data_IF_948113284444
#
_entry.id   IF_948113284444
#
_cell.length_a   1.000
_cell.length_b   1.000
_cell.length_c   1.000
_cell.angle_alpha   90.00
_cell.angle_beta   90.00
_cell.angle_gamma   90.00
#
_symmetry.space_group_name_H-M   'P 1'
#
loop_
_entity.id
_entity.type
_entity.pdbx_description
1 polymer ?
#
# COMPACT_ATOMS: atom_id res chain seq x y z
N UNK A 1 5.36 30.30 -3.54
CA UNK A 1 4.03 30.29 -4.15
C UNK A 1 3.93 28.78 -4.47
N UNK A 2 3.31 28.22 -4.01
CA UNK A 2 3.63 26.42 -4.04
C UNK A 2 2.73 26.42 -5.25
N UNK A 3 3.45 26.03 -6.73
CA UNK A 3 2.83 25.46 -7.72
C UNK A 3 2.24 24.01 -7.17
N UNK A 4 2.08 23.60 -6.68
CA UNK A 4 1.46 21.78 -6.67
C UNK A 4 -0.39 22.62 -6.33
N UNK A 5 -0.77 23.72 -5.98
CA UNK A 5 -1.83 24.12 -5.85
C UNK A 5 -3.23 24.60 -6.94
N UNK A 6 -2.13 25.41 -8.00
CA UNK A 6 -2.29 25.60 -9.51
C UNK A 6 -2.44 24.76 -10.30
N UNK A 7 -2.02 23.58 -10.26
CA UNK A 7 -1.78 22.79 -11.25
C UNK A 7 -3.31 21.89 -10.95
N UNK A 8 -3.87 21.20 -12.04
CA UNK A 8 -4.74 20.40 -11.98
C UNK A 8 -3.96 18.76 -11.03
N UNK A 9 -4.44 18.50 -10.06
CA UNK A 9 -3.95 17.01 -9.47
C UNK A 9 -3.59 15.91 -10.32
N UNK A 10 -2.48 15.56 -11.16
CA UNK A 10 -2.08 14.75 -11.30
C UNK A 10 -3.13 13.03 -11.06
N UNK A 11 -3.22 12.27 -11.63
CA UNK A 11 -3.95 11.13 -11.15
C UNK A 11 -3.61 10.41 -10.36
N UNK A 12 -1.74 10.62 -10.08
CA UNK A 12 -0.79 9.95 -9.19
C UNK A 12 -0.04 10.89 -8.67
N UNK A 13 0.42 11.15 -8.02
CA UNK A 13 1.69 11.52 -7.37
C UNK A 13 2.65 10.71 -6.47
N UNK A 14 4.15 10.51 -6.91
CA UNK A 14 5.04 9.85 -5.56
C UNK A 14 5.49 10.61 -4.96
N UNK A 15 5.32 10.17 -3.84
CA UNK A 15 6.11 10.68 -2.21
C UNK A 15 7.22 11.18 -2.00
N UNK A 16 8.24 10.08 -3.22
CA UNK A 16 9.77 10.66 -3.32
C UNK A 16 9.77 11.77 -4.38
N UNK A 17 8.95 12.02 -5.06
CA UNK A 17 8.65 13.48 -5.81
C UNK A 17 8.39 14.44 -5.04
N UNK A 18 8.04 14.25 -3.66
CA UNK A 18 8.07 15.89 -2.33
C UNK A 18 9.17 15.39 -1.66
N UNK A 19 9.94 16.89 -1.67
CA UNK A 19 10.83 16.80 -0.91
C UNK A 19 10.48 16.98 1.15
N UNK A 20 10.71 15.66 1.47
CA UNK A 20 11.31 15.59 2.93
C UNK A 20 9.65 14.77 3.20
N UNK A 21 8.58 13.90 2.28
CA UNK A 21 7.49 13.58 2.23
C UNK A 21 7.95 11.98 2.41
N UNK A 22 8.57 11.43 1.78
CA UNK A 22 8.54 10.33 1.85
C UNK A 22 9.36 9.24 3.16
N UNK A 23 10.47 10.18 3.88
CA UNK A 23 11.35 10.47 4.80
C UNK A 23 10.43 10.16 5.96
N UNK A 24 9.49 11.17 6.14
CA UNK A 24 8.27 11.14 7.10
C UNK A 24 7.18 9.90 6.88
N UNK A 25 6.97 9.87 5.95
CA UNK A 25 6.32 8.81 5.54
C UNK A 25 7.06 7.34 6.37
N UNK A 26 7.95 7.23 5.65
CA UNK A 26 8.94 6.22 5.81
C UNK A 26 8.59 5.77 8.07
N UNK A 27 8.96 7.48 8.08
CA UNK A 27 9.34 7.14 9.96
C UNK A 27 7.50 6.62 10.00
N UNK A 28 6.47 6.76 9.65
CA UNK A 28 5.05 6.47 9.98
C UNK A 28 4.89 4.61 9.58
N UNK A 29 5.32 4.40 8.62
CA UNK A 29 4.97 3.21 8.28
C UNK A 29 5.97 2.07 9.32
N UNK A 30 7.40 2.39 9.76
CA UNK A 30 7.59 1.67 10.88
C UNK A 30 7.59 2.07 12.53
N UNK A 31 6.96 3.00 12.70
CA UNK A 31 6.44 3.59 14.02
C UNK A 31 4.85 3.16 14.36
N UNK A 32 4.01 2.88 13.30
CA UNK A 32 2.67 2.54 13.36
C UNK A 32 2.39 1.63 12.13
N UNK A 33 2.35 1.72 10.98
CA UNK A 33 1.52 0.65 10.07
C UNK A 33 2.28 -0.44 10.09
N UNK A 34 3.63 -0.54 10.13
CA UNK A 34 4.41 -1.93 10.68
C UNK A 34 3.78 -2.91 11.94
N UNK A 35 3.92 -1.94 12.72
CA UNK A 35 3.38 -2.72 14.42
C UNK A 35 1.99 -2.79 14.07
N UNK A 36 1.12 -2.17 13.33
CA UNK A 36 -0.18 -2.69 13.76
C UNK A 36 -0.22 -3.88 12.75
N UNK A 37 0.49 -3.58 11.88
CA UNK A 37 0.06 -5.30 10.55
C UNK A 37 0.78 -6.28 11.33
N UNK A 38 1.69 -6.46 12.08
CA UNK A 38 2.23 -7.42 13.19
C UNK A 38 1.50 -7.69 13.91
N UNK A 39 0.40 -6.85 14.29
CA UNK A 39 -0.26 -7.11 15.85
C UNK A 39 -1.89 -8.17 15.23
N UNK A 40 -1.85 -7.73 14.07
CA UNK A 40 -3.24 -8.56 13.19
C UNK A 40 -2.67 -9.94 12.69
N UNK A 41 -1.42 -10.07 12.84
CA UNK A 41 -0.82 -11.42 11.99
C UNK A 41 0.39 -12.06 12.58
N UNK A 42 0.37 -12.25 13.88
CA UNK A 42 1.68 -12.31 14.51
C UNK A 42 2.38 -13.84 14.23
N UNK A 43 1.28 -14.40 13.80
CA UNK A 43 1.80 -15.69 13.57
C UNK A 43 2.63 -15.92 11.79
N UNK A 44 2.22 -14.94 11.31
CA UNK A 44 3.06 -14.43 10.20
C UNK A 44 4.11 -13.64 9.93
N UNK A 45 3.94 -12.47 10.86
CA UNK A 45 4.92 -11.66 10.94
C UNK A 45 5.61 -11.44 12.71
N UNK A 46 6.66 -12.22 12.63
CA UNK A 46 7.96 -12.56 13.43
C UNK A 46 7.95 -10.68 14.43
N UNK A 47 8.19 -9.81 13.52
CA UNK A 47 8.42 -8.49 14.35
C UNK A 47 8.34 -7.59 12.93
N UNK A 48 7.75 -6.47 13.22
CA UNK A 48 7.39 -5.17 12.20
C UNK A 48 8.47 -4.97 11.68
N UNK A 49 9.57 -5.27 11.90
CA UNK A 49 10.93 -4.89 10.93
C UNK A 49 10.77 -5.70 9.98
N UNK A 50 10.47 -7.05 9.96
CA UNK A 50 9.88 -8.18 8.66
C UNK A 50 9.60 -7.42 7.73
N UNK A 51 8.89 -6.55 7.90
CA UNK A 51 7.79 -5.62 6.75
C UNK A 51 8.17 -4.71 5.94
N UNK A 52 8.18 -4.79 4.44
CA UNK A 52 8.63 -3.34 3.33
C UNK A 52 7.66 -2.93 2.90
N UNK A 53 7.68 -1.77 2.41
CA UNK A 53 6.84 -1.08 1.40
C UNK A 53 7.91 -1.34 0.40
N UNK A 54 7.63 -1.62 -0.89
CA UNK A 54 7.83 -0.99 -2.26
C UNK A 54 8.21 0.38 -2.53
N UNK A 55 6.69 0.42 -2.65
CA UNK A 55 7.08 2.45 -3.47
C UNK A 55 5.75 3.16 -2.84
N UNK A 56 5.59 4.13 -2.26
CA UNK A 56 4.60 5.05 -1.62
C UNK A 56 4.33 5.92 -2.99
N UNK A 57 2.92 6.06 -3.23
CA UNK A 57 2.15 6.88 -4.25
C UNK A 57 0.50 7.48 -3.40
N UNK A 58 0.65 8.68 -3.94
CA UNK A 58 -1.03 9.12 -3.64
C UNK A 58 -1.60 9.30 -5.10
N UNK A 59 -3.09 8.38 -5.07
CA UNK A 59 -3.90 8.36 -6.38
C UNK A 59 -5.16 9.24 -5.88
N UNK A 60 -5.49 9.78 -6.49
CA UNK A 60 -7.26 10.30 -7.03
C UNK A 60 -7.81 9.34 -7.88
N UNK A 61 -8.61 9.53 -7.46
CA UNK A 61 -9.80 9.21 -8.28
C UNK A 61 -10.82 10.01 -8.30
N UNK A 62 -11.66 10.29 -9.63
CA UNK A 62 -12.75 11.70 -9.92
C UNK A 62 -13.57 11.04 -10.97
N UNK A 63 -15.01 11.69 -10.42
CA UNK A 63 -16.01 11.31 -11.14
C UNK A 63 -16.28 11.18 -12.83
N UNK A 64 -15.45 12.60 -13.26
CA UNK A 64 -15.37 12.95 -14.39
C UNK A 64 -13.95 12.52 -14.99
N UNK A 65 -13.13 11.89 -14.32
CA UNK A 65 -11.71 11.40 -14.92
C UNK A 65 -11.67 9.50 -14.67
N UNK A 66 -10.13 9.28 -13.97
CA UNK A 66 -10.52 8.15 -13.84
C UNK A 66 -10.99 7.66 -12.51
N UNK A 67 -12.40 6.91 -12.84
CA UNK A 67 -13.41 7.17 -11.47
C UNK A 67 -13.45 5.78 -10.30
N UNK A 68 -12.48 4.77 -11.75
CA UNK A 68 -12.38 3.08 -10.98
C UNK A 68 -11.44 2.87 -11.09
N UNK A 69 -10.87 1.38 -11.10
CA UNK A 69 -9.45 0.40 -11.23
C UNK A 69 -10.46 -1.24 -11.32
N UNK A 70 -10.42 -1.80 -12.18
CA UNK A 70 -10.15 -2.87 -13.00
C UNK A 70 -9.75 -3.50 -11.73
N UNK A 71 -10.80 -4.83 -11.49
CA UNK A 71 -10.21 -5.80 -10.84
C UNK A 71 -8.71 -6.98 -10.87
N UNK A 72 -7.89 -6.77 -10.05
CA UNK A 72 -6.80 -7.55 -10.16
C UNK A 72 -6.16 -7.70 -9.54
N UNK A 73 -5.26 -8.81 -9.25
CA UNK A 73 -4.68 -8.98 -8.01
C UNK A 73 -2.90 -8.55 -7.33
N UNK A 74 -2.41 -8.32 -6.81
CA UNK A 74 -1.15 -7.44 -6.34
C UNK A 74 -0.01 -8.66 -6.17
N UNK A 75 1.00 -8.26 -6.63
CA UNK A 75 2.10 -9.29 -6.32
C UNK A 75 2.95 -8.91 -4.96
N UNK A 76 2.24 -8.97 -3.88
CA UNK A 76 2.74 -8.24 -2.96
C UNK A 76 2.25 -9.48 -1.69
N UNK A 77 2.36 -9.39 -0.44
CA UNK A 77 2.37 -10.35 0.97
C UNK A 77 1.03 -9.58 1.17
N UNK A 78 0.67 -8.32 1.49
CA UNK A 78 -0.51 -7.05 1.69
C UNK A 78 -0.38 -6.14 1.08
N UNK A 79 -1.58 -6.01 1.00
CA UNK A 79 -1.56 -4.79 0.33
C UNK A 79 -2.94 -4.02 0.84
N UNK A 80 -2.44 -2.50 0.99
CA UNK A 80 -2.73 -1.39 1.88
C UNK A 80 -4.12 -0.22 1.16
N UNK A 81 -5.17 0.19 1.98
CA UNK A 81 -5.37 1.66 1.00
C UNK A 81 -5.57 2.16 2.40
N UNK A 82 -4.85 3.68 2.42
CA UNK A 82 -4.67 4.95 3.21
C UNK A 82 -5.96 5.82 2.34
N UNK A 83 -7.01 5.99 3.46
CA UNK A 83 -8.02 7.44 2.72
C UNK A 83 -7.25 8.55 3.36
N UNK A 84 -7.08 9.79 2.26
CA UNK A 84 -6.36 11.10 2.64
C UNK A 84 -7.95 12.19 2.64
N UNK A 85 -9.20 11.65 2.33
CA UNK A 85 -10.02 12.64 2.35
C UNK A 85 -11.40 12.27 2.79
N UNK A 86 -12.29 12.88 3.00
CA UNK A 86 -13.06 12.11 4.31
C UNK A 86 -14.41 11.22 3.23
N UNK A 87 -14.72 10.33 3.87
CA UNK A 87 -15.53 9.20 3.06
C UNK A 87 -17.22 10.22 2.51
N UNK A 88 -17.19 11.58 2.85
CA UNK A 88 -18.50 11.77 3.13
C UNK A 88 -18.10 12.81 1.60
N UNK A 89 -16.80 12.92 1.27
CA UNK A 89 -16.58 13.83 0.03
C UNK A 89 -16.78 13.55 -1.16
N UNK A 90 -17.04 12.25 -1.09
CA UNK A 90 -17.87 11.63 -2.44
C UNK A 90 -18.60 10.17 -2.83
N UNK A 91 -19.16 10.12 -3.57
CA UNK A 91 -20.06 9.02 -3.87
C UNK A 91 -19.64 7.61 -4.38
N UNK A 92 -20.25 6.87 -3.64
CA UNK A 92 -19.55 5.26 -4.52
C UNK A 92 -18.15 5.29 -3.63
N UNK A 93 -17.46 4.90 -4.70
CA UNK A 93 -16.15 4.21 -4.14
C UNK A 93 -15.99 3.48 -3.20
N UNK A 94 -14.39 3.13 -2.89
CA UNK A 94 -14.25 2.22 -1.80
C UNK A 94 -13.20 1.24 -2.71
N UNK A 95 -12.81 -0.28 -1.81
CA UNK A 95 -11.76 -1.06 -2.38
C UNK A 95 -12.72 -2.28 -2.78
N UNK A 96 -13.04 -2.34 -4.05
CA UNK A 96 -13.96 -3.60 -4.30
C UNK A 96 -13.46 -5.14 -4.26
N UNK A 97 -13.99 -6.02 -3.46
CA UNK A 97 -13.70 -7.42 -3.27
C UNK A 97 -15.20 -8.18 -4.11
N UNK A 98 -15.08 -8.19 -5.09
CA UNK A 98 -16.04 -9.54 -5.75
C UNK A 98 -16.53 -10.23 -5.47
N UNK A 99 -15.56 -10.95 -4.85
CA UNK A 99 -15.46 -12.83 -4.46
C UNK A 99 -15.19 -13.18 -3.30
N UNK A 100 -15.86 -12.15 -2.25
CA UNK A 100 -15.71 -12.29 -0.53
C UNK A 100 -16.67 -13.60 -0.25
N UNK A 101 -16.68 -14.88 0.42
CA UNK A 101 -17.59 -15.79 1.70
C UNK A 101 -17.37 -14.89 2.61
N UNK A 102 -18.41 -14.87 3.62
CA UNK A 102 -18.27 -14.95 5.25
C UNK A 102 -17.57 -16.44 5.81
N UNK A 103 -16.79 -16.50 6.99
CA UNK A 103 -16.06 -17.26 7.60
C UNK A 103 -17.24 -18.31 8.07
N UNK A 104 -18.26 -17.90 8.17
CA UNK A 104 -19.53 -18.41 8.56
C UNK A 104 -20.48 -19.00 7.43
N UNK A 105 -20.24 -18.18 6.21
CA UNK A 105 -21.07 -19.03 5.16
C UNK A 105 -21.06 -20.35 5.05
N UNK A 106 -22.17 -21.30 4.61
CA UNK A 106 -21.82 -22.76 4.86
C UNK A 106 -21.49 -22.94 2.95
N UNK A 107 -21.16 -24.63 2.93
CA UNK A 107 -20.65 -24.32 1.72
C UNK A 107 -21.29 -24.24 0.18
N UNK A 108 -22.86 -24.18 0.30
CA UNK A 108 -23.45 -23.96 -0.67
C UNK A 108 -23.62 -22.08 -0.95
N UNK A 109 -23.62 -21.08 -0.19
CA UNK A 109 -23.55 -19.81 -0.02
C UNK A 109 -22.83 -19.25 -1.07
N UNK A 110 -23.05 -18.15 -1.54
CA UNK A 110 -22.98 -17.65 -2.91
C UNK A 110 -21.99 -16.40 -2.52
N UNK A 111 -20.86 -16.21 -3.07
CA UNK A 111 -20.26 -15.21 -3.12
C UNK A 111 -20.59 -13.84 -3.31
N UNK A 112 -20.24 -12.84 -2.79
CA UNK A 112 -20.88 -11.53 -2.29
C UNK A 112 -19.81 -10.47 -2.67
N UNK A 113 -20.02 -9.83 -3.61
CA UNK A 113 -18.91 -8.10 -3.21
C UNK A 113 -19.65 -7.21 -2.27
N UNK A 114 -18.20 -6.94 -1.85
CA UNK A 114 -18.04 -6.23 -0.96
C UNK A 114 -17.61 -4.77 -1.07
N UNK A 115 -18.14 -3.67 -1.39
CA UNK A 115 -17.39 -2.75 -1.51
C UNK A 115 -16.67 -1.57 0.15
N UNK A 116 -15.32 -1.35 0.53
CA UNK A 116 -14.67 -1.16 1.79
C UNK A 116 -14.49 0.32 1.41
N UNK A 117 -14.78 0.95 2.41
CA UNK A 117 -14.29 3.07 2.41
C UNK A 117 -14.36 2.92 4.00
N UNK A 118 -12.82 3.66 4.25
CA UNK A 118 -13.14 3.96 5.54
C UNK A 118 -13.28 5.78 5.66
N UNK A 119 -13.05 6.11 6.49
CA UNK A 119 -13.17 8.05 6.99
C UNK A 119 -11.55 8.30 6.28
N UNK A 120 -10.96 9.70 6.85
CA UNK A 120 -9.71 10.30 6.15
C UNK A 120 -8.76 9.38 7.62
N UNK A 121 -7.60 9.11 7.59
CA UNK A 121 -6.61 8.48 7.58
C UNK A 121 -6.98 7.37 8.31
N UNK A 122 -8.16 6.52 8.03
CA UNK A 122 -8.73 5.11 7.75
C UNK A 122 -7.53 4.17 6.83
N UNK A 123 -7.94 2.93 7.03
CA UNK A 123 -6.61 2.32 6.66
C UNK A 123 -7.43 0.81 5.96
N UNK A 124 -7.81 0.10 5.25
CA UNK A 124 -8.00 -1.34 4.79
C UNK A 124 -6.79 -2.00 4.06
N UNK A 125 -7.17 -3.05 4.73
CA UNK A 125 -5.60 -4.20 4.55
C UNK A 125 -5.83 -5.57 4.42
N UNK A 126 -5.36 -5.86 3.12
CA UNK A 126 -5.66 -7.27 2.65
C UNK A 126 -4.74 -7.94 2.27
N UNK A 127 -4.25 -9.51 1.97
CA UNK A 127 -3.86 -10.03 1.30
C UNK A 127 -3.16 -10.08 -0.28
N UNK A 128 -2.60 -9.80 -0.44
CA UNK A 128 -2.18 -8.85 -1.80
C UNK A 128 -2.87 -9.64 -3.24
N UNK A 129 -2.87 -10.96 -2.87
CA UNK A 129 -3.32 -11.81 -3.53
C UNK A 129 -5.20 -11.94 -3.62
N UNK A 130 -5.48 -11.08 -2.74
CA UNK A 130 -7.15 -11.14 -2.72
C UNK A 130 -7.86 -10.20 -4.07
N UNK A 131 -8.51 -10.73 -4.87
CA UNK A 131 -9.07 -10.33 -5.96
C UNK A 131 -9.90 -9.43 -5.63
N UNK A 132 -9.38 -8.37 -6.21
CA UNK A 132 -9.79 -6.52 -5.66
C UNK A 132 -9.40 -5.95 -6.87
N UNK A 133 -10.50 -4.42 -6.43
CA UNK A 133 -10.34 -3.25 -7.28
C UNK A 133 -10.49 -1.80 -7.11
N UNK A 134 -10.82 -1.03 -7.37
CA UNK A 134 -11.26 0.21 -7.49
C UNK A 134 -12.43 0.60 -7.93
N UNK A 135 -13.59 0.56 -6.46
CA UNK A 135 -14.69 0.44 -6.59
C UNK A 135 -15.59 2.12 -7.08
N UNK A 136 -16.22 2.24 -8.66
CA UNK A 136 -16.96 3.19 -9.55
C UNK A 136 -16.99 4.89 -8.36
N UNK A 137 -16.39 5.43 -8.27
CA UNK A 137 -16.94 7.14 -8.24
C UNK A 137 -18.01 7.74 -8.70
N UNK A 138 -19.30 7.73 -8.34
CA UNK A 138 -20.09 8.81 -9.02
C UNK A 138 -20.27 10.02 -8.37
N UNK A 139 -19.80 10.93 -7.87
CA UNK A 139 -19.83 11.95 -7.58
C UNK A 139 -18.49 12.83 -6.95
N UNK A 140 -17.67 13.78 -6.70
CA UNK A 140 -16.13 14.15 -5.88
C UNK A 140 -15.38 13.03 -6.26
N UNK A 141 -14.26 13.37 -5.69
CA UNK A 141 -13.24 13.00 -5.81
C UNK A 141 -12.97 12.20 -4.61
N UNK A 142 -12.03 11.11 -4.91
CA UNK A 142 -11.69 10.10 -3.58
C UNK A 142 -9.91 10.28 -3.86
N UNK A 143 -9.30 10.70 -2.86
CA UNK A 143 -7.75 10.69 -2.39
C UNK A 143 -7.07 9.31 -1.54
N UNK A 144 -6.16 8.61 -2.15
CA UNK A 144 -5.59 7.14 -1.39
C UNK A 144 -4.21 7.32 -1.48
N UNK A 145 -3.65 6.34 -0.70
CA UNK A 145 -2.33 5.69 -0.49
C UNK A 145 -2.32 4.35 -0.52
N UNK A 146 -2.84 3.81 -1.92
CA UNK A 146 -2.20 2.44 -2.24
C UNK A 146 -0.54 1.74 -1.64
N UNK A 147 -0.55 1.04 -0.59
CA UNK A 147 1.17 0.27 -0.20
C UNK A 147 1.12 -0.70 -0.67
N UNK A 148 2.10 -1.31 -0.99
CA UNK A 148 2.36 -2.84 -2.03
C UNK A 148 3.56 -3.25 -0.70
N UNK A 149 3.01 -4.36 0.29
CA UNK A 149 3.93 -4.70 1.14
C UNK A 149 4.59 -6.04 1.27
N UNK A 150 5.64 -6.17 1.34
CA UNK A 150 6.16 -7.51 1.24
C UNK A 150 6.88 -7.97 2.53
N UNK A 151 6.90 -9.26 3.03
CA UNK A 151 7.58 -9.76 4.00
C UNK A 151 8.64 -10.46 3.70
N UNK A 152 10.13 -9.67 4.49
CA UNK A 152 11.13 -9.83 4.16
C UNK A 152 11.91 -11.16 5.60
N UNK A 153 11.85 -12.29 4.37
CA UNK A 153 11.59 -13.18 5.21
C UNK A 153 13.27 -13.48 5.54
N UNK A 154 14.25 -13.32 6.16
CA UNK A 154 15.46 -12.90 6.62
C UNK A 154 16.10 -14.45 6.66
N UNK A 155 15.96 -16.01 5.64
CA UNK A 155 16.20 -16.76 5.72
C UNK A 155 17.73 -17.30 6.13
N UNK A 156 18.95 -16.28 5.76
CA UNK A 156 20.42 -16.58 6.47
C UNK A 156 20.67 -16.51 7.76
N UNK A 157 19.45 -15.99 8.47
CA UNK A 157 19.60 -15.41 9.93
C UNK A 157 21.10 -14.53 10.22
N UNK A 158 21.36 -13.88 9.20
CA UNK A 158 22.53 -12.69 9.55
C UNK A 158 21.62 -11.45 9.78
N UNK A 159 23.11 -10.84 10.33
CA UNK A 159 22.41 -9.52 9.98
C UNK A 159 21.84 -8.74 8.84
N UNK A 160 21.21 -7.98 9.02
CA UNK A 160 20.79 -7.32 7.33
C UNK A 160 22.07 -6.10 6.89
N UNK A 161 22.54 -6.65 5.55
CA UNK A 161 23.02 -6.26 4.80
C UNK A 161 24.10 -6.60 4.89
N UNK A 162 24.28 -7.76 5.52
CA UNK A 162 25.51 -8.57 5.58
C UNK A 162 26.11 -8.94 4.22
N UNK A 163 25.92 -9.31 3.05
CA UNK A 163 26.40 -9.14 2.15
C UNK A 163 27.11 -8.17 1.62
N UNK A 164 26.62 -7.12 1.62
CA UNK A 164 26.77 -5.09 1.36
C UNK A 164 28.10 -5.39 2.55
N UNK A 165 27.99 -5.74 4.13
CA UNK A 165 29.09 -5.45 4.63
C UNK A 165 30.59 -6.32 4.16
N UNK A 166 30.05 -7.61 3.97
CA UNK A 166 30.88 -8.39 3.20
C UNK A 166 31.58 -7.57 2.03
N UNK A 167 30.96 -7.35 1.15
CA UNK A 167 31.57 -6.98 0.03
C UNK A 167 32.43 -5.58 0.48
N UNK A 168 31.98 -4.53 1.13
CA UNK A 168 32.76 -3.99 2.00
C UNK A 168 33.69 -3.82 2.28
N UNK A 169 33.85 -5.02 3.17
CA UNK A 169 35.18 -5.26 3.90
C UNK A 169 36.28 -6.08 2.91
N UNK A 170 35.77 -6.53 2.15
CA UNK A 170 36.80 -7.36 1.08
C UNK A 170 37.35 -6.38 0.03
N UNK A 171 37.33 -5.06 0.05
CA UNK A 171 37.86 -4.13 -1.24
C UNK A 171 37.22 -4.14 -2.40
N UNK A 172 36.37 -4.59 -2.87
CA UNK A 172 35.64 -5.43 -3.71
C UNK A 172 34.74 -3.82 -4.75
N UNK A 173 34.36 -3.29 -4.07
CA UNK A 173 33.51 -1.78 -4.55
C UNK A 173 34.36 -0.42 -4.60
N UNK A 174 35.77 -0.65 -5.04
CA UNK A 174 36.51 0.85 -5.82
C UNK A 174 36.39 0.63 -7.48
N UNK A 175 36.18 -0.56 -7.81
CA UNK A 175 35.88 -0.39 -9.36
C UNK A 175 34.24 -1.17 -9.65
N UNK A 176 33.28 -1.27 -9.09
CA UNK A 176 31.90 -1.99 -9.19
C UNK A 176 30.75 -1.18 -9.26
N UNK A 177 30.60 0.04 -10.42
CA UNK A 177 29.59 0.63 -10.72
C UNK A 177 28.27 -0.40 -10.81
N UNK A 178 27.88 -0.72 -9.50
CA UNK A 178 26.72 -1.38 -10.27
C UNK A 178 25.41 -0.80 -10.77
N UNK A 179 25.36 -0.82 -12.17
CA UNK A 179 24.36 -0.75 -12.59
C UNK A 179 23.05 -1.45 -12.13
N UNK A 180 22.19 -0.93 -12.14
CA UNK A 180 21.09 -1.37 -11.01
C UNK A 180 19.92 -2.59 -12.20
#
# INVERSE_FOLDING_TARGET
VDAIYERPFPDRIWLRDVPGLEDWFRHRLQTRLFPMLQSLYPHIIAKPDDVRCHDTVVVRYDADGMDSLETHRDATSFSFTIALNRADDYEGGGTSFPLLKAEDDGPGEPFRRLAVKTDIGGVVVFPGQCFHGGNKITSGHRCIIPLFIFLDHNESRRNRGYILDELKSASVLDNAACVF
#
